data_IF_836587529909
#
_entry.id   IF_836587529909
#
_cell.length_a   1.000
_cell.length_b   1.000
_cell.length_c   1.000
_cell.angle_alpha   90.00
_cell.angle_beta   90.00
_cell.angle_gamma   90.00
#
_symmetry.space_group_name_H-M   'P 1'
#
loop_
_entity.id
_entity.type
_entity.pdbx_description
1 polymer ?
#
# COMPACT_ATOMS: atom_id res chain seq x y z
N UNK A 1 -6.05 -6.67 -19.50
CA UNK A 1 -5.95 -4.81 -20.29
C UNK A 1 -5.46 -3.95 -18.99
N UNK A 2 -4.85 -3.01 -19.36
CA UNK A 2 -4.45 -1.88 -17.98
C UNK A 2 -5.76 -0.94 -18.19
N UNK A 3 -5.99 -0.36 -17.40
CA UNK A 3 -7.09 0.92 -16.76
C UNK A 3 -7.07 1.70 -17.58
N UNK A 4 -5.71 2.68 -18.11
CA UNK A 4 -6.10 3.76 -19.06
C UNK A 4 -6.52 2.89 -20.43
N UNK A 5 -5.90 1.81 -20.61
CA UNK A 5 -6.20 1.01 -22.45
C UNK A 5 -7.95 1.02 -22.58
N UNK A 6 -8.53 0.62 -21.35
CA UNK A 6 -9.76 0.17 -21.19
C UNK A 6 -11.14 1.26 -20.80
N UNK A 7 -9.93 2.81 -20.55
CA UNK A 7 -10.55 4.01 -20.60
C UNK A 7 -10.49 4.69 -21.83
N UNK A 8 -9.43 4.64 -22.55
CA UNK A 8 -9.70 4.73 -24.05
C UNK A 8 -10.41 3.77 -25.19
N UNK A 9 -10.32 2.78 -25.03
CA UNK A 9 -11.30 2.13 -25.86
C UNK A 9 -13.13 2.06 -25.52
N UNK A 10 -13.46 2.93 -24.27
CA UNK A 10 -14.72 2.87 -23.75
C UNK A 10 -14.91 4.72 -24.32
N UNK A 11 -14.12 5.46 -24.41
CA UNK A 11 -13.95 6.84 -24.34
C UNK A 11 -14.36 7.44 -23.26
N UNK A 12 -13.94 7.06 -21.94
CA UNK A 12 -13.93 7.48 -21.02
C UNK A 12 -12.80 8.02 -20.42
N UNK A 13 -12.75 8.63 -19.82
CA UNK A 13 -11.59 9.47 -18.93
C UNK A 13 -11.56 8.76 -17.26
N UNK A 14 -10.54 8.27 -16.84
CA UNK A 14 -10.60 7.96 -15.23
C UNK A 14 -9.98 9.39 -14.56
N UNK A 15 -11.28 10.69 -13.65
CA UNK A 15 -10.49 11.30 -13.17
C UNK A 15 -10.35 10.74 -11.64
N UNK A 16 -9.64 11.20 -10.95
CA UNK A 16 -9.40 10.71 -9.83
C UNK A 16 -10.02 11.57 -8.79
N UNK A 17 -10.60 12.86 -8.78
CA UNK A 17 -11.38 13.06 -7.98
C UNK A 17 -12.94 12.69 -7.59
N UNK A 18 -13.94 12.06 -8.89
CA UNK A 18 -14.41 10.99 -9.01
C UNK A 18 -13.94 9.83 -8.06
N UNK A 19 -13.09 8.76 -8.36
CA UNK A 19 -12.72 8.04 -6.90
C UNK A 19 -12.38 8.22 -6.12
N UNK A 20 -11.46 9.65 -5.70
CA UNK A 20 -11.01 10.00 -4.10
C UNK A 20 -13.11 10.05 -4.07
N UNK A 21 -14.37 11.14 -4.35
CA UNK A 21 -15.53 10.71 -3.43
C UNK A 21 -16.28 9.81 -3.57
N UNK A 22 -15.91 8.81 -4.75
CA UNK A 22 -16.50 7.27 -4.48
C UNK A 22 -15.78 6.66 -3.26
N UNK A 23 -14.55 6.46 -2.63
CA UNK A 23 -13.94 5.81 -1.62
C UNK A 23 -14.38 6.54 -0.49
N UNK A 24 -14.65 7.76 -0.10
CA UNK A 24 -15.08 8.40 1.05
C UNK A 24 -16.69 8.66 0.93
N UNK A 25 -17.54 7.98 0.22
CA UNK A 25 -18.75 7.56 0.36
C UNK A 25 -18.82 6.09 1.01
N UNK A 26 -17.58 5.64 1.26
CA UNK A 26 -17.74 3.91 1.90
C UNK A 26 -17.82 4.07 3.01
N UNK A 27 -19.37 3.36 4.06
CA UNK A 27 -18.50 3.39 5.65
C UNK A 27 -18.01 2.38 5.87
N UNK A 28 -16.97 2.55 6.10
CA UNK A 28 -16.01 1.56 6.74
C UNK A 28 -15.52 1.90 7.65
N UNK A 29 -14.66 0.71 8.88
CA UNK A 29 -13.69 1.45 10.03
C UNK A 29 -12.62 1.57 9.19
N UNK A 30 -12.24 0.58 8.25
CA UNK A 30 -11.39 0.33 7.05
C UNK A 30 -11.22 -0.13 6.04
N UNK A 31 -10.62 0.85 5.52
CA UNK A 31 -10.90 1.20 3.60
C UNK A 31 -9.18 0.73 3.34
N UNK A 32 -9.20 -0.40 2.71
CA UNK A 32 -8.13 -1.02 1.83
C UNK A 32 -8.28 -0.30 0.02
N UNK A 33 -7.77 0.09 -0.55
CA UNK A 33 -7.75 0.57 -1.62
C UNK A 33 -6.45 -0.06 -2.82
N UNK A 34 -6.76 -1.06 -3.30
CA UNK A 34 -5.99 -1.88 -4.65
C UNK A 34 -5.77 -1.55 -5.30
N UNK A 35 -4.58 -0.54 -5.62
CA UNK A 35 -4.23 -0.32 -7.42
C UNK A 35 -4.28 -0.96 -8.90
N UNK A 36 -4.40 -1.08 -9.98
CA UNK A 36 -4.46 -1.89 -10.59
C UNK A 36 -2.77 -1.71 -11.76
N UNK A 37 -1.79 -2.66 -11.42
CA UNK A 37 -0.74 -2.94 -11.57
C UNK A 37 0.15 -2.28 -10.26
N UNK A 38 1.50 -1.66 -11.13
CA UNK A 38 2.74 -0.99 -10.24
C UNK A 38 2.04 0.11 -10.09
N UNK A 39 3.37 0.89 -9.15
CA UNK A 39 3.19 2.58 -8.72
C UNK A 39 3.00 3.23 -9.24
N UNK A 40 3.74 3.29 -10.63
CA UNK A 40 3.70 4.46 -12.19
C UNK A 40 3.19 3.61 -13.14
N UNK A 41 2.40 2.86 -12.98
CA UNK A 41 1.67 2.15 -13.98
C UNK A 41 0.74 3.18 -14.11
N UNK A 42 0.03 3.52 -15.64
CA UNK A 42 -0.58 4.47 -16.09
C UNK A 42 -2.19 4.28 -15.57
N UNK A 43 -2.64 4.85 -15.12
CA UNK A 43 -4.27 5.05 -14.68
C UNK A 43 -5.01 5.33 -15.97
N UNK A 44 -4.71 6.77 -16.13
CA UNK A 44 -4.97 7.35 -17.17
C UNK A 44 -3.68 7.78 -18.23
N UNK A 45 -4.52 9.32 -19.00
CA UNK A 45 -3.48 9.43 -20.35
C UNK A 45 -2.17 10.28 -19.82
N UNK A 46 -2.35 11.27 -18.25
CA UNK A 46 -1.70 11.70 -17.58
C UNK A 46 -1.35 11.69 -16.34
N UNK A 47 -1.99 10.40 -15.57
CA UNK A 47 -1.96 9.91 -14.45
C UNK A 47 -1.77 8.26 -14.02
N UNK A 48 -0.81 8.08 -12.73
CA UNK A 48 -0.19 6.58 -12.70
C UNK A 48 -1.19 6.74 -11.10
N UNK A 49 -0.81 5.25 -10.80
CA UNK A 49 -1.55 5.12 -9.21
C UNK A 49 -0.80 5.99 -8.64
N UNK A 50 0.75 6.44 -8.59
CA UNK A 50 1.00 7.50 -7.83
C UNK A 50 0.13 8.38 -7.51
N UNK A 51 -0.13 9.04 -8.30
CA UNK A 51 -1.07 10.05 -8.61
C UNK A 51 -2.49 9.84 -7.75
N UNK A 52 -3.12 8.89 -7.98
CA UNK A 52 -4.37 8.38 -7.08
C UNK A 52 -3.95 7.65 -5.56
N UNK A 53 -2.45 7.26 -5.51
CA UNK A 53 -2.14 7.54 -4.15
C UNK A 53 -1.83 8.56 -3.57
N UNK A 54 -1.42 9.64 -3.74
CA UNK A 54 -1.21 11.23 -3.59
C UNK A 54 -2.82 11.70 -3.41
N UNK A 55 -3.51 11.19 -3.97
CA UNK A 55 -5.25 11.87 -4.18
C UNK A 55 -6.01 11.45 -2.64
N UNK A 56 -5.47 10.23 -3.13
CA UNK A 56 -6.49 9.39 -1.75
C UNK A 56 -6.19 9.84 -0.09
N UNK A 57 -5.45 10.41 -0.05
CA UNK A 57 -4.41 11.11 1.19
C UNK A 57 -4.77 9.96 2.06
N UNK A 58 -4.11 8.33 2.13
CA UNK A 58 -4.36 7.37 2.63
C UNK A 58 -3.69 7.34 3.88
N UNK A 59 -4.02 7.10 5.80
CA UNK A 59 -3.06 6.74 6.41
C UNK A 59 -1.72 5.76 6.47
N UNK A 60 -1.87 4.82 5.47
CA UNK A 60 -0.96 3.76 5.00
C UNK A 60 -0.58 3.58 3.75
N UNK A 61 0.29 3.25 3.77
CA UNK A 61 0.60 2.68 2.05
C UNK A 61 1.91 0.88 2.13
N UNK A 62 1.05 0.16 1.76
CA UNK A 62 1.49 -1.27 1.44
C UNK A 62 2.33 -1.36 -0.23
N UNK A 63 3.44 -1.80 -0.17
CA UNK A 63 4.16 -2.14 -1.28
C UNK A 63 4.18 -3.49 -1.13
N UNK A 64 3.33 -3.94 -1.95
CA UNK A 64 3.62 -5.58 -2.42
C UNK A 64 4.20 -5.88 -3.73
N UNK A 65 5.35 -6.50 -3.30
CA UNK A 65 6.16 -7.72 -4.32
C UNK A 65 6.05 -9.03 -4.55
N UNK A 66 6.59 -9.94 -5.14
CA UNK A 66 6.40 -10.74 -5.21
C UNK A 66 7.79 -12.15 -5.30
N UNK A 67 7.66 -12.63 -4.50
CA UNK A 67 8.96 -13.33 -3.69
C UNK A 67 9.94 -13.91 -4.44
N UNK A 68 10.35 -13.57 -5.78
CA UNK A 68 11.14 -14.06 -6.58
C UNK A 68 12.55 -13.27 -7.03
N UNK A 69 13.01 -13.55 -7.79
CA UNK A 69 14.11 -13.33 -8.92
C UNK A 69 14.12 -11.92 -9.44
N UNK A 70 14.36 -10.74 -8.63
CA UNK A 70 14.11 -9.65 -9.59
C UNK A 70 13.70 -8.20 -8.68
N UNK A 71 13.32 -8.64 -7.40
CA UNK A 71 12.10 -8.02 -6.57
C UNK A 71 13.12 -6.88 -6.00
N UNK A 72 14.44 -7.49 -5.22
CA UNK A 72 15.17 -6.04 -5.09
C UNK A 72 15.29 -5.26 -5.49
N UNK A 73 15.25 -4.98 -7.30
CA UNK A 73 15.12 -4.33 -8.03
C UNK A 73 14.02 -3.56 -8.27
N UNK A 74 12.44 -4.28 -7.94
CA UNK A 74 11.57 -3.71 -8.16
C UNK A 74 11.45 -2.97 -7.03
N UNK A 75 11.46 -3.23 -5.55
CA UNK A 75 11.13 -2.49 -4.16
C UNK A 75 11.94 -1.59 -4.47
N UNK A 76 13.34 -1.80 -4.58
CA UNK A 76 14.29 -0.52 -4.31
C UNK A 76 13.94 0.42 -5.24
N UNK A 77 13.67 0.47 -6.89
CA UNK A 77 12.81 1.09 -7.69
C UNK A 77 11.67 1.85 -7.41
N UNK A 78 10.76 0.97 -6.84
CA UNK A 78 9.03 1.76 -6.05
C UNK A 78 9.46 2.65 -5.03
N UNK A 79 10.32 2.46 -4.00
CA UNK A 79 10.70 3.29 -3.00
C UNK A 79 11.60 4.22 -3.39
N UNK A 80 12.43 4.50 -4.07
CA UNK A 80 13.19 5.45 -4.59
C UNK A 80 12.22 6.63 -5.08
N UNK A 81 11.05 6.09 -6.21
CA UNK A 81 10.17 6.17 -6.53
C UNK A 81 9.25 7.24 -6.11
N UNK A 82 9.10 6.76 -4.70
CA UNK A 82 7.65 7.13 -3.84
C UNK A 82 9.16 8.18 -2.60
N UNK A 83 9.98 7.85 -2.57
CA UNK A 83 10.87 8.89 -1.78
C UNK A 83 11.18 10.29 -3.01
N UNK A 84 11.19 10.29 -3.76
CA UNK A 84 11.33 11.40 -4.69
C UNK A 84 10.41 12.25 -5.26
N UNK A 85 9.91 11.64 -6.05
CA UNK A 85 8.45 12.11 -6.41
C UNK A 85 6.86 12.36 -5.78
N UNK A 86 6.79 11.64 -4.11
CA UNK A 86 5.69 12.15 -3.05
C UNK A 86 6.59 12.04 -1.86
N UNK A 87 7.88 12.85 -1.63
CA UNK A 87 8.35 12.28 -0.07
C UNK A 87 7.35 12.86 1.15
N UNK A 88 5.87 13.56 0.71
CA UNK A 88 5.06 14.01 1.63
C UNK A 88 4.08 12.62 2.31
N UNK A 89 4.21 11.14 1.06
CA UNK A 89 3.43 9.94 1.37
C UNK A 89 3.89 9.02 2.90
N UNK A 90 3.23 8.48 3.46
CA UNK A 90 4.19 7.61 4.46
C UNK A 90 4.98 6.57 3.83
N UNK A 91 6.49 6.27 4.47
CA UNK A 91 6.84 5.26 3.79
C UNK A 91 6.35 3.49 4.11
N UNK A 92 6.42 3.10 2.98
CA UNK A 92 5.74 2.24 2.53
C UNK A 92 6.10 0.81 3.87
N UNK A 93 5.08 -0.12 4.34
CA UNK A 93 4.94 -1.54 4.38
C UNK A 93 5.70 -2.38 3.36
N UNK A 94 6.32 -2.99 3.23
CA UNK A 94 6.96 -3.72 2.21
C UNK A 94 6.15 -5.41 2.68
N UNK A 95 5.64 -6.04 1.60
CA UNK A 95 5.01 -7.06 1.81
C UNK A 95 5.68 -8.07 0.70
N UNK A 96 6.27 -8.90 0.84
CA UNK A 96 6.44 -10.14 -0.11
C UNK A 96 5.45 -11.13 -0.05
N UNK A 97 4.87 -11.43 -1.35
CA UNK A 97 3.68 -12.53 -1.19
C UNK A 97 4.22 -13.68 -2.21
N UNK A 98 4.26 -14.79 -1.81
CA UNK A 98 4.96 -15.99 -1.95
C UNK A 98 4.64 -16.41 -3.57
N UNK A 99 5.44 -16.62 -4.22
CA UNK A 99 5.23 -16.76 -5.62
C UNK A 99 4.54 -18.11 -5.84
N UNK A 100 3.98 -18.03 -7.43
CA UNK A 100 3.18 -19.31 -8.19
C UNK A 100 4.61 -20.29 -8.07
N UNK A 101 5.20 -20.37 -8.89
CA UNK A 101 6.53 -21.22 -8.72
C UNK A 101 7.91 -20.45 -7.90
N UNK A 102 8.52 -21.28 -7.16
CA UNK A 102 9.70 -20.63 -6.33
C UNK A 102 10.56 -20.89 -7.46
N UNK A 103 12.06 -19.77 -7.56
CA UNK A 103 12.68 -20.19 -7.60
C UNK A 103 14.04 -19.87 -6.46
N UNK A 104 15.30 -20.11 -7.52
CA UNK A 104 16.74 -20.36 -6.25
C UNK A 104 16.69 -19.00 -5.14
N UNK A 105 15.58 -17.90 -5.52
CA UNK A 105 15.90 -16.96 -4.37
C UNK A 105 14.67 -16.56 -3.54
N UNK A 106 13.89 -17.41 -3.67
CA UNK A 106 12.62 -17.09 -2.96
C UNK A 106 12.58 -17.58 -1.67
N UNK A 107 12.00 -16.91 -0.65
CA UNK A 107 12.78 -17.21 0.83
C UNK A 107 13.14 -16.41 1.46
N UNK A 108 14.44 -16.20 0.88
CA UNK A 108 15.78 -15.20 0.93
C UNK A 108 15.35 -13.62 0.60
N UNK A 109 14.58 -13.46 -0.27
CA UNK A 109 14.84 -11.65 -0.80
C UNK A 109 14.11 -10.72 0.48
N UNK A 110 13.56 -11.19 1.83
CA UNK A 110 13.03 -10.51 2.61
C UNK A 110 14.39 -9.91 3.45
N UNK A 111 14.85 -11.24 3.85
CA UNK A 111 16.44 -10.77 4.38
C UNK A 111 17.38 -9.94 3.70
N UNK A 112 17.45 -10.21 2.34
CA UNK A 112 18.11 -9.05 1.38
C UNK A 112 17.88 -8.01 1.41
N UNK A 113 16.31 -7.46 1.54
CA UNK A 113 15.94 -6.43 1.44
C UNK A 113 16.25 -5.68 2.63
N UNK A 114 16.47 -6.15 3.66
CA UNK A 114 16.93 -5.75 5.34
C UNK A 114 18.19 -5.47 5.24
N UNK A 115 19.02 -6.53 4.61
CA UNK A 115 20.41 -5.95 5.07
C UNK A 115 21.03 -5.56 3.97
N UNK A 116 20.57 -5.15 2.69
CA UNK A 116 20.69 -4.16 1.68
C UNK A 116 19.76 -2.07 2.12
N UNK A 117 19.15 -2.52 3.23
CA UNK A 117 18.40 -1.36 3.54
C UNK A 117 17.61 -0.70 2.72
N UNK A 118 17.11 -1.71 1.64
CA UNK A 118 15.94 -1.85 1.20
C UNK A 118 14.68 -1.54 1.41
N UNK A 119 14.32 -2.52 2.82
CA UNK A 119 13.70 -1.65 3.41
C UNK A 119 13.89 -2.32 4.92
N UNK A 120 13.50 -1.19 5.92
CA UNK A 120 13.92 -1.71 6.92
C UNK A 120 12.88 -2.86 7.73
N UNK A 121 11.79 -3.01 7.32
CA UNK A 121 10.55 -4.26 7.54
C UNK A 121 10.12 -4.91 6.38
N UNK A 122 9.96 -5.93 6.31
CA UNK A 122 9.64 -6.51 5.39
C UNK A 122 7.77 -7.54 5.99
N UNK A 123 6.94 -7.79 5.43
CA UNK A 123 6.08 -8.79 5.97
C UNK A 123 6.35 -10.06 4.52
N UNK A 124 6.30 -11.25 5.09
CA UNK A 124 6.21 -12.32 4.24
C UNK A 124 4.53 -12.95 4.13
N UNK A 125 3.54 -12.86 3.24
CA UNK A 125 2.55 -13.16 2.57
C UNK A 125 2.38 -14.61 1.94
N UNK A 126 1.82 -15.65 3.14
CA UNK A 126 1.93 -17.00 2.26
C UNK A 126 0.81 -17.36 1.42
N UNK A 127 1.33 -18.12 0.17
CA UNK A 127 0.43 -18.70 -0.74
C UNK A 127 -0.71 -19.79 -0.19
N UNK A 128 -1.90 -18.97 -0.19
CA UNK A 128 -2.70 -20.31 0.23
C UNK A 128 -4.23 -19.87 -0.01
N UNK A 129 -5.45 -19.89 0.94
CA UNK A 129 -6.50 -19.86 1.37
C UNK A 129 -5.69 -18.73 1.90
N UNK A 130 -6.80 -17.36 1.35
CA UNK A 130 -6.39 -15.83 2.08
C UNK A 130 -7.45 -15.70 3.96
N UNK A 131 -8.34 -16.83 3.98
CA UNK A 131 -8.45 -16.88 4.71
C UNK A 131 -7.91 -17.62 6.28
N UNK A 132 -7.22 -18.60 5.60
CA UNK A 132 -5.86 -19.30 6.23
C UNK A 132 -5.58 -18.44 7.88
N UNK A 133 -4.73 -19.20 8.32
CA UNK A 133 -4.05 -18.91 9.55
C UNK A 133 -2.83 -18.11 9.50
N UNK A 134 -2.12 -18.87 8.08
CA UNK A 134 -1.05 -17.82 7.97
C UNK A 134 -1.27 -17.10 7.00
N UNK A 135 -2.05 -16.41 5.86
CA UNK A 135 -2.64 -15.07 5.91
C UNK A 135 -3.55 -13.96 6.49
N UNK A 136 -3.88 -14.42 7.21
CA UNK A 136 -4.40 -13.91 8.72
C UNK A 136 -3.41 -13.12 9.62
N UNK A 137 -2.58 -14.29 9.72
CA UNK A 137 -1.21 -13.72 11.05
C UNK A 137 -0.61 -12.48 10.10
N UNK A 138 -0.36 -12.94 8.81
CA UNK A 138 0.56 -12.14 7.89
C UNK A 138 -0.35 -10.49 7.32
N UNK A 139 -1.61 -10.37 7.32
CA UNK A 139 -2.46 -9.53 7.31
C UNK A 139 -2.30 -8.59 8.45
N UNK A 140 -2.34 -9.38 9.76
CA UNK A 140 -2.53 -8.62 11.18
C UNK A 140 -0.78 -8.18 11.71
N UNK A 141 -0.44 -8.52 11.11
CA UNK A 141 1.35 -7.93 11.16
C UNK A 141 1.69 -6.93 10.34
N UNK A 142 0.55 -6.76 8.88
CA UNK A 142 0.73 -5.27 7.84
C UNK A 142 -0.02 -4.76 9.19
N UNK A 143 -1.43 -4.74 9.29
CA UNK A 143 -2.19 -3.51 9.60
C UNK A 143 -1.35 -3.28 11.30
N UNK A 144 -0.46 -3.68 12.20
CA UNK A 144 -0.48 -3.20 13.05
C UNK A 144 1.39 -2.08 12.91
N UNK A 145 1.84 -2.76 11.86
CA UNK A 145 3.01 -1.87 11.08
C UNK A 145 2.06 -0.70 10.83
N UNK A 146 1.29 -0.59 9.97
CA UNK A 146 0.32 0.57 9.66
C UNK A 146 0.23 1.18 10.73
N UNK A 147 -0.29 0.95 11.86
CA UNK A 147 -1.00 1.82 12.93
C UNK A 147 0.20 2.38 13.67
N UNK A 148 1.34 1.64 14.18
CA UNK A 148 2.72 2.35 15.03
C UNK A 148 3.17 3.04 14.18
N UNK A 149 3.45 3.55 13.14
CA UNK A 149 3.70 4.64 12.00
C UNK A 149 2.68 5.91 12.49
N UNK A 150 1.37 5.61 12.53
CA UNK A 150 0.45 6.65 12.74
C UNK A 150 0.72 7.71 14.06
N UNK A 151 1.26 7.15 14.47
CA UNK A 151 1.46 7.68 16.33
C UNK A 151 3.10 9.10 16.46
N UNK A 152 3.14 9.54 15.13
CA UNK A 152 4.06 10.53 14.94
C UNK A 152 3.33 12.01 14.56
N UNK A 153 2.78 12.63 15.81
CA UNK A 153 2.52 13.78 15.38
C UNK A 153 3.63 14.67 15.17
N UNK A 154 3.97 15.17 14.53
CA UNK A 154 4.98 16.12 14.44
C UNK A 154 4.53 17.69 14.77
N UNK A 155 4.89 18.28 16.39
CA UNK A 155 4.61 19.06 17.19
C UNK A 155 4.67 20.10 16.63
N UNK A 156 3.80 21.16 16.27
CA UNK A 156 4.46 22.41 15.02
C UNK A 156 2.78 22.92 14.83
N UNK A 157 1.98 23.26 15.83
CA UNK A 157 0.79 24.24 16.12
C UNK A 157 0.54 24.69 14.53
N UNK A 158 -0.99 24.69 14.66
CA UNK A 158 -1.64 25.50 13.87
C UNK A 158 -3.13 23.75 14.13
N UNK A 159 -4.33 25.17 15.02
CA UNK A 159 -5.54 24.28 15.63
C UNK A 159 -6.63 23.66 15.17
N UNK A 160 -6.94 22.44 15.24
CA UNK A 160 -8.20 22.17 14.71
C UNK A 160 -8.34 20.42 14.88
N UNK A 161 -8.25 19.48 15.66
CA UNK A 161 -8.33 18.17 16.07
C UNK A 161 -8.22 17.76 16.95
N UNK A 162 -8.50 17.68 18.02
CA UNK A 162 -8.54 16.47 19.32
C UNK A 162 -7.71 14.77 19.36
N UNK A 163 -7.36 14.50 19.66
CA UNK A 163 -7.13 13.02 19.69
C UNK A 163 -8.24 12.65 19.82
N UNK A 164 -8.78 11.20 19.05
CA UNK A 164 -9.60 10.21 19.17
C UNK A 164 -10.18 9.75 20.22
N UNK A 165 -11.04 10.00 20.85
CA UNK A 165 -11.83 9.38 22.15
C UNK A 165 -12.41 8.24 21.67
N UNK A 166 -11.70 6.58 22.18
CA UNK A 166 -12.81 6.01 22.43
C UNK A 166 -13.75 5.48 23.27
N UNK A 167 -15.35 5.82 22.41
CA UNK A 167 -16.09 5.46 23.07
C UNK A 167 -16.13 3.24 23.12
N UNK A 168 -16.13 3.22 24.63
CA UNK A 168 -16.59 1.59 25.16
C UNK A 168 -18.38 1.96 25.28
N UNK A 169 -19.08 1.30 23.87
CA UNK A 169 -20.52 0.72 24.31
C UNK A 169 -20.18 0.05 25.73
N UNK A 170 -21.31 0.36 26.42
CA UNK A 170 -21.55 -0.12 27.62
C UNK A 170 -22.48 -1.39 27.25
N UNK A 171 -21.97 -2.92 28.11
CA UNK A 171 -23.03 -3.61 28.12
C UNK A 171 -24.62 -3.63 28.19
N UNK A 172 -25.53 -4.11 27.52
CA UNK A 172 -26.73 -4.28 27.74
C UNK A 172 -27.13 -5.64 27.52
#
# INVERSE_FOLDING_TARGET
MSPHLAARQAGVDIALGAVKSWVEAQEAEVQVVETAGALLSPLGARTTNLDLTRALQGQGLVLVGVDRLGVLHEVAACRLALRVLAPELPAPVVVLNAPEVEDASTGSNAGELQVLGIAEVVVEMPRGDARGAGARAAAEAVLARLEGRGGKSVDGSAPGAGPLRFRRGSEG
#
